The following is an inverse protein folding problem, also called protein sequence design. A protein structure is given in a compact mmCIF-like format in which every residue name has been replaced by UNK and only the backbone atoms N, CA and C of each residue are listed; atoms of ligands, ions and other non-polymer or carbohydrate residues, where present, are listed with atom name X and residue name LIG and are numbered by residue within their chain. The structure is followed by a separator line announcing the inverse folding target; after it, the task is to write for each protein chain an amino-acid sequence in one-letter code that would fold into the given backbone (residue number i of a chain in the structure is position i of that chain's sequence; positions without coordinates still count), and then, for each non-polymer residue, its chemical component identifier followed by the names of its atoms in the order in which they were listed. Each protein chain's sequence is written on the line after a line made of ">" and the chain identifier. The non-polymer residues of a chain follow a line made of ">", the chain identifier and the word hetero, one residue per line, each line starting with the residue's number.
data_IF_596145268898
#
_entry.id   IF_596145268898
#
_cell.length_a   1.000
_cell.length_b   1.000
_cell.length_c   1.000
_cell.angle_alpha   90.00
_cell.angle_beta   90.00
_cell.angle_gamma   90.00
#
_symmetry.space_group_name_H-M   'P 1'
#
loop_
_entity.id
_entity.type
_entity.pdbx_description
1 polymer ?
#
# COMPACT_ATOMS: atom_id res chain seq x y z
N UNK A 1 -10.64 13.26 20.54
CA UNK A 1 -10.80 13.33 19.37
C UNK A 1 -9.17 13.85 18.72
N UNK A 2 -8.53 12.16 17.87
CA UNK A 2 -7.47 12.92 17.37
C UNK A 2 -7.61 14.18 16.50
N UNK A 3 -5.83 14.27 16.48
CA UNK A 3 -6.01 15.28 15.30
C UNK A 3 -6.02 15.06 14.28
N UNK A 4 -6.54 15.95 12.80
CA UNK A 4 -6.46 15.59 11.52
C UNK A 4 -5.45 14.86 11.05
N UNK A 5 -4.47 15.22 11.45
CA UNK A 5 -2.73 14.63 10.56
C UNK A 5 -2.37 13.30 11.54
N UNK A 6 -2.76 13.31 12.64
CA UNK A 6 -2.76 11.88 13.69
C UNK A 6 -3.27 11.02 13.04
N UNK A 7 -4.99 11.32 12.17
CA UNK A 7 -5.67 10.26 11.81
C UNK A 7 -5.17 10.04 10.56
N UNK A 8 -4.29 11.23 9.41
CA UNK A 8 -3.52 10.51 8.30
C UNK A 8 -2.23 9.78 8.62
N UNK A 9 -1.86 10.17 9.60
CA UNK A 9 -0.27 9.01 10.14
C UNK A 9 -0.82 7.89 10.64
N UNK A 10 -2.13 7.87 11.11
CA UNK A 10 -2.62 6.51 11.77
C UNK A 10 -2.96 5.67 10.78
N UNK A 11 -3.75 6.13 9.35
CA UNK A 11 -3.94 5.55 8.36
C UNK A 11 -2.77 5.00 7.48
N UNK A 12 -1.78 5.88 7.69
CA UNK A 12 -0.37 5.36 6.64
C UNK A 12 -0.14 4.38 7.20
N UNK A 13 -0.06 4.37 9.00
CA UNK A 13 1.05 3.31 9.51
C UNK A 13 0.28 1.87 9.36
N UNK A 14 -1.17 1.99 9.35
CA UNK A 14 -2.14 0.68 9.05
C UNK A 14 -1.75 0.08 7.37
N UNK A 15 -1.88 1.19 6.18
CA UNK A 15 -1.56 0.56 5.38
C UNK A 15 -0.25 0.32 5.02
N UNK A 16 0.88 0.74 5.49
CA UNK A 16 1.89 0.37 5.16
C UNK A 16 2.23 -0.94 6.10
N UNK A 17 1.89 -1.44 7.05
CA UNK A 17 2.20 -2.32 8.05
C UNK A 17 1.10 -3.76 7.13
N UNK A 18 -0.11 -3.36 6.58
CA UNK A 18 -0.66 -4.17 5.96
C UNK A 18 -0.31 -4.89 4.69
N UNK A 19 0.96 -4.35 3.95
CA UNK A 19 1.16 -4.29 2.56
C UNK A 19 0.47 -4.96 1.70
N UNK A 20 -1.19 -4.34 1.88
CA UNK A 20 -1.81 -5.21 1.12
C UNK A 20 -3.34 -4.18 1.29
N UNK A 21 -4.58 -5.00 0.99
CA UNK A 21 -5.67 -4.00 0.86
C UNK A 21 -5.86 -3.74 1.56
N UNK A 22 -6.38 -2.92 2.24
CA UNK A 22 -7.55 -2.69 3.95
C UNK A 22 -8.52 -2.41 3.48
N UNK A 23 -9.75 -2.64 4.22
CA UNK A 23 -11.30 -2.11 3.47
C UNK A 23 -11.28 -1.27 4.51
N UNK A 24 -12.77 -0.49 4.04
CA UNK A 24 -13.32 1.22 4.56
C UNK A 24 -13.37 1.14 5.57
N UNK A 25 -13.91 -0.28 5.71
CA UNK A 25 -14.94 -1.06 7.23
C UNK A 25 -14.10 -1.29 8.38
N UNK A 26 -12.86 -2.20 8.20
CA UNK A 26 -11.80 -2.31 8.41
C UNK A 26 -10.97 -0.41 9.74
N UNK A 27 -10.55 0.13 8.63
CA UNK A 27 -10.34 1.46 8.49
C UNK A 27 -10.88 2.52 9.83
N UNK A 28 -12.21 2.07 9.97
CA UNK A 28 -13.28 2.45 10.38
C UNK A 28 -13.12 2.03 11.55
N UNK A 29 -13.01 0.48 11.95
CA UNK A 29 -12.82 -0.16 13.23
C UNK A 29 -11.84 0.17 14.11
N UNK A 30 -10.39 -0.15 13.24
CA UNK A 30 -9.37 -0.31 13.74
C UNK A 30 -8.80 1.39 14.39
N UNK A 31 -9.63 2.82 13.78
CA UNK A 31 -9.11 4.12 13.94
C UNK A 31 -10.21 4.54 15.51
N UNK A 32 -11.46 3.94 14.95
CA UNK A 32 -12.50 4.22 15.90
C UNK A 32 -12.70 5.76 15.26
N UNK A 33 -13.12 6.31 13.75
CA UNK A 33 -13.78 6.95 13.51
C UNK A 33 -14.76 7.13 12.79
N UNK A 34 -15.87 7.64 12.13
CA UNK A 34 -16.75 7.87 11.36
C UNK A 34 -16.36 7.79 9.69
N UNK A 35 -17.17 6.44 9.22
CA UNK A 35 -16.74 6.42 7.88
C UNK A 35 -16.70 7.97 6.78
N UNK A 36 -17.57 8.70 7.21
CA UNK A 36 -17.60 9.85 5.89
C UNK A 36 -16.24 10.62 6.60
N UNK A 37 -16.05 11.02 7.99
CA UNK A 37 -14.56 12.16 7.91
C UNK A 37 -13.77 10.75 7.48
N UNK A 38 -13.53 9.36 7.79
CA UNK A 38 -12.31 8.79 6.94
C UNK A 38 -12.26 9.02 5.43
N UNK A 39 -13.47 8.71 4.24
CA UNK A 39 -13.85 8.90 3.50
C UNK A 39 -12.53 10.21 2.76
N UNK A 40 -13.35 11.43 3.52
CA UNK A 40 -12.66 12.91 3.74
C UNK A 40 -11.10 12.40 3.48
N UNK A 41 -10.64 12.45 4.47
CA UNK A 41 -9.59 12.42 4.88
C UNK A 41 -8.40 10.99 3.98
N UNK A 42 -8.95 9.89 3.40
CA UNK A 42 -8.39 9.24 2.51
C UNK A 42 -8.75 10.13 0.85
N UNK A 43 -9.01 10.56 0.92
CA UNK A 43 -9.21 11.39 -0.49
C UNK A 43 -8.30 12.45 -0.51
N UNK A 44 -8.14 13.44 0.87
CA UNK A 44 -7.25 14.17 0.83
C UNK A 44 -5.55 13.42 0.90
N UNK A 45 -5.46 12.76 1.49
CA UNK A 45 -4.22 11.57 1.38
C UNK A 45 -3.86 11.33 0.03
N UNK A 46 -4.73 10.36 -0.93
CA UNK A 46 -4.50 10.34 -1.97
C UNK A 46 -4.17 11.19 -3.14
N UNK A 47 -4.80 12.77 -3.02
CA UNK A 47 -4.79 14.30 -3.65
C UNK A 47 -2.79 14.10 -2.94
N UNK A 48 -2.42 13.95 -1.66
CA UNK A 48 -1.30 15.06 -1.20
C UNK A 48 -0.14 13.94 -1.85
N UNK A 49 -0.33 12.42 -1.50
CA UNK A 49 0.19 11.64 -1.92
C UNK A 49 0.69 11.77 -4.03
N UNK A 50 -0.06 12.17 -4.51
CA UNK A 50 -0.42 11.82 -6.27
C UNK A 50 0.05 13.98 -6.26
N UNK A 51 0.31 14.57 -5.68
CA UNK A 51 0.56 15.36 -5.88
C UNK A 51 2.39 15.89 -5.35
N UNK A 52 2.72 15.00 -4.54
CA UNK A 52 4.20 14.67 -4.26
C UNK A 52 5.22 13.91 -5.03
N UNK A 53 5.49 14.55 -6.08
CA UNK A 53 6.35 14.72 -7.02
C UNK A 53 7.74 14.11 -6.53
N UNK A 54 7.97 13.83 -5.53
CA UNK A 54 9.04 13.06 -4.57
C UNK A 54 9.03 12.28 -4.18
N UNK A 55 7.77 11.67 -4.08
CA UNK A 55 6.82 10.59 -3.18
C UNK A 55 7.25 9.49 -4.31
N UNK A 56 8.13 8.15 -4.01
CA UNK A 56 7.63 6.85 -4.48
C UNK A 56 6.48 6.26 -4.08
N UNK A 57 5.72 6.61 -3.23
CA UNK A 57 4.64 6.03 -3.12
C UNK A 57 3.23 6.19 -3.09
N UNK A 58 2.36 5.85 -3.34
CA UNK A 58 0.75 6.50 -3.62
C UNK A 58 0.31 5.45 -2.76
N UNK A 59 -1.22 6.26 -2.74
CA UNK A 59 -2.49 5.42 -2.29
C UNK A 59 -3.24 5.18 -3.04
N UNK A 60 -3.89 3.87 -3.22
CA UNK A 60 -5.00 3.41 -4.66
C UNK A 60 -6.12 2.90 -3.86
N UNK A 61 -7.25 3.43 -4.32
CA UNK A 61 -8.31 2.70 -4.16
C UNK A 61 -8.46 1.44 -5.09
N UNK A 62 -9.10 0.54 -4.61
CA UNK A 62 -9.04 -0.77 -5.20
C UNK A 62 -10.60 -1.26 -4.19
N UNK A 63 -11.42 -2.07 -5.15
CA UNK A 63 -12.97 -2.80 -4.77
C UNK A 63 -13.10 -2.35 -3.67
N UNK A 64 -13.34 -1.27 -2.84
CA UNK A 64 -13.94 -0.34 -1.75
C UNK A 64 -12.63 -0.51 -0.82
N UNK A 65 -11.40 -0.93 -0.56
CA UNK A 65 -10.39 -0.62 0.04
C UNK A 65 -9.55 -0.10 -0.76
N UNK A 66 -8.61 0.61 0.06
CA UNK A 66 -7.45 1.22 0.30
C UNK A 66 -6.03 0.34 0.36
N UNK A 67 -5.00 0.40 -0.31
CA UNK A 67 -3.53 0.28 -0.43
C UNK A 67 -2.33 1.58 -0.32
N UNK A 68 -1.50 1.24 0.32
CA UNK A 68 -0.23 2.12 -0.11
C UNK A 68 0.79 0.91 -0.70
N UNK A 69 1.18 1.41 -1.58
CA UNK A 69 1.70 1.12 -2.65
C UNK A 69 3.14 1.98 -3.64
N UNK A 70 3.97 1.08 -4.36
CA UNK A 70 5.09 1.85 -4.89
C UNK A 70 4.56 2.38 -6.30
N UNK A 71 4.99 3.79 -6.70
CA UNK A 71 4.66 4.06 -7.85
C UNK A 71 5.26 3.58 -8.94
N UNK A 72 4.32 3.01 -10.25
CA UNK A 72 4.69 2.85 -11.30
C UNK A 72 5.84 2.71 -11.89
N UNK A 73 5.86 4.05 -12.22
CA UNK A 73 7.31 4.90 -12.34
C UNK A 73 8.57 4.13 -11.84
N UNK A 74 8.46 3.50 -10.72
CA UNK A 74 9.39 3.17 -10.20
C UNK A 74 9.72 1.31 -10.71
N UNK A 75 9.18 1.15 -11.31
CA UNK A 75 8.76 -0.61 -11.47
C UNK A 75 10.06 -1.73 -12.09
N UNK A 76 11.27 -0.40 -12.71
CA UNK A 76 12.16 -0.83 -12.87
C UNK A 76 13.31 -0.71 -12.44
N UNK A 77 13.23 0.07 -11.21
CA UNK A 77 14.16 -0.07 -9.94
C UNK A 77 13.75 -1.13 -9.11
N UNK A 78 12.75 -1.34 -8.62
CA UNK A 78 12.11 -2.23 -8.12
C UNK A 78 12.48 -3.92 -8.16
N UNK A 79 12.14 -3.79 -9.79
CA UNK A 79 12.88 -5.55 -10.58
C UNK A 79 13.99 -5.57 -10.45
N UNK A 80 14.74 -4.43 -9.77
CA UNK A 80 16.73 -5.26 -10.12
C UNK A 80 16.71 -5.61 -8.70
N UNK A 81 15.80 -4.97 -7.36
CA UNK A 81 15.70 -5.64 -6.13
C UNK A 81 15.35 -7.08 -6.17
N UNK A 82 14.65 -7.49 -6.54
CA UNK A 82 14.03 -8.59 -6.98
C UNK A 82 15.01 -9.44 -7.83
N UNK A 83 16.42 -9.82 -7.29
CA UNK A 83 16.98 -10.75 -7.71
C UNK A 83 16.17 -11.59 -8.49
N UNK A 84 16.30 -12.42 -9.82
CA UNK A 84 15.52 -13.67 -10.01
C UNK A 84 16.08 -14.45 -8.99
N UNK A 85 15.07 -15.35 -7.93
CA UNK A 85 15.56 -16.50 -7.72
C UNK A 85 15.77 -17.96 -8.72
N UNK A 86 17.07 -17.94 -8.94
CA UNK A 86 17.78 -19.48 -9.98
C UNK A 86 16.89 -20.01 -9.25
N UNK A 87 15.38 -20.80 -9.50
CA UNK A 87 15.25 -22.01 -8.91
C UNK A 87 15.98 -22.64 -9.38
N UNK A 88 16.90 -23.17 -8.62
CA UNK A 88 18.15 -24.56 -8.73
C UNK A 88 16.75 -25.50 -9.02
N UNK A 89 16.93 -25.83 -10.23
CA UNK A 89 16.57 -27.06 -10.30
C UNK A 89 17.30 -28.30 -9.53
N UNK A 90 16.33 -29.18 -8.85
CA UNK A 90 17.04 -29.96 -7.96
C UNK A 90 17.30 -31.11 -9.10
N UNK A 91 18.57 -31.79 -8.89
CA UNK A 91 19.26 -32.86 -9.84
C UNK A 91 18.20 -33.84 -10.21
N UNK A 92 16.95 -34.28 -9.11
CA UNK A 92 15.85 -35.13 -9.78
C UNK A 92 15.15 -34.40 -10.62
N UNK A 93 15.04 -32.98 -11.30
CA UNK A 93 14.24 -32.43 -12.21
C UNK A 93 14.82 -32.38 -13.39
N UNK A 94 16.28 -32.48 -13.23
CA UNK A 94 16.96 -32.34 -14.70
C UNK A 94 16.75 -34.22 -15.00
N UNK A 95 16.91 -35.31 -14.82
CA UNK A 95 17.09 -36.13 -15.09
C UNK A 95 16.03 -36.78 -15.48
N UNK A 96 14.84 -36.10 -15.51
CA UNK A 96 13.15 -36.23 -16.14
C UNK A 96 12.63 -35.25 -17.45
N UNK A 97 13.73 -35.21 -17.99
CA UNK A 97 13.42 -34.36 -19.42
C UNK A 97 14.43 -35.10 -20.39
#
# INVERSE_FOLDING_TARGET
>A
MLMRDQIKAAVEAVLFVRAGRVGMDELVEILDIPLLELKEILLEMILEYNNNIRSGLQIVELNGGYLLCTRPAYSDILARMEKPQKKRLSAAALDTL
#
